data_IF_554348725005
#
_entry.id   IF_554348725005
#
_cell.length_a   1.000
_cell.length_b   1.000
_cell.length_c   1.000
_cell.angle_alpha   90.00
_cell.angle_beta   90.00
_cell.angle_gamma   90.00
#
_symmetry.space_group_name_H-M   'P 1'
#
loop_
_entity.id
_entity.type
_entity.pdbx_description
1 polymer ?
2 non-polymer ?
3 water ?
#
# COMPACT_ATOMS: atom_id res chain seq x y z
N UNK A 24 -16.07 5.37 -13.79
CA UNK A 24 -14.91 6.25 -14.10
C UNK A 24 -13.60 5.67 -13.57
N UNK A 25 -12.57 5.71 -14.42
CA UNK A 25 -11.26 5.14 -14.14
C UNK A 25 -10.26 6.22 -13.80
N UNK A 26 -9.44 5.97 -12.79
CA UNK A 26 -8.45 6.93 -12.32
C UNK A 26 -7.03 6.38 -12.39
N UNK A 27 -6.08 7.23 -12.75
CA UNK A 27 -4.65 6.92 -12.65
C UNK A 27 -4.11 7.58 -11.39
N UNK A 28 -3.36 6.82 -10.60
CA UNK A 28 -2.75 7.35 -9.37
C UNK A 28 -1.73 8.42 -9.78
N UNK A 29 -1.74 9.55 -9.06
CA UNK A 29 -0.86 10.65 -9.41
C UNK A 29 0.57 10.39 -8.95
N UNK A 30 1.30 9.64 -9.76
CA UNK A 30 2.69 9.30 -9.50
C UNK A 30 3.63 10.42 -9.85
N UNK A 31 3.36 11.11 -10.96
CA UNK A 31 4.17 12.25 -11.39
C UNK A 31 4.14 13.40 -10.36
N UNK A 32 2.95 13.68 -9.83
CA UNK A 32 2.78 14.75 -8.84
C UNK A 32 3.12 14.25 -7.45
N UNK A 33 3.39 12.95 -7.35
CA UNK A 33 3.62 12.23 -6.11
C UNK A 33 2.59 12.59 -5.03
N UNK A 34 1.33 12.47 -5.42
CA UNK A 34 0.20 12.58 -4.50
C UNK A 34 -0.31 11.17 -4.27
N UNK A 35 0.60 10.34 -3.74
CA UNK A 35 0.37 8.92 -3.48
C UNK A 35 1.45 8.46 -2.54
N UNK A 36 1.04 7.77 -1.48
CA UNK A 36 1.99 7.37 -0.45
C UNK A 36 1.69 5.97 0.11
N UNK A 37 2.74 5.17 0.27
CA UNK A 37 2.63 3.93 1.08
C UNK A 37 3.56 4.06 2.28
N UNK A 38 2.95 4.26 3.45
CA UNK A 38 3.63 4.49 4.70
C UNK A 38 3.42 3.29 5.62
N UNK A 39 4.47 2.91 6.34
CA UNK A 39 4.37 1.83 7.30
C UNK A 39 5.05 2.18 8.62
N UNK A 40 4.61 1.51 9.69
CA UNK A 40 5.33 1.46 10.97
C UNK A 40 5.36 0.06 11.56
N UNK A 41 6.41 -0.20 12.35
CA UNK A 41 6.63 -1.47 13.06
C UNK A 41 7.43 -1.14 14.32
N UNK A 42 7.16 -1.85 15.43
CA UNK A 42 7.90 -1.57 16.65
C UNK A 42 9.37 -1.99 16.52
N UNK A 43 10.25 -1.17 17.09
CA UNK A 43 11.65 -1.52 17.24
C UNK A 43 11.83 -1.96 18.68
N UNK A 44 12.09 -3.25 18.86
CA UNK A 44 12.27 -3.89 20.16
C UNK A 44 11.05 -3.76 21.10
N UNK A 45 9.90 -3.42 20.52
CA UNK A 45 8.72 -3.06 21.28
C UNK A 45 8.88 -1.78 22.08
N UNK A 46 9.94 -1.02 21.80
CA UNK A 46 10.26 0.20 22.58
C UNK A 46 9.70 1.46 21.94
N UNK A 47 9.69 1.51 20.62
CA UNK A 47 9.26 2.67 19.85
C UNK A 47 8.76 2.20 18.49
N UNK A 48 8.07 3.10 17.77
CA UNK A 48 7.68 2.82 16.40
C UNK A 48 8.76 3.31 15.43
N UNK A 49 9.13 2.43 14.51
CA UNK A 49 10.00 2.73 13.39
C UNK A 49 9.14 2.99 12.13
N UNK A 50 9.32 4.16 11.52
CA UNK A 50 8.51 4.58 10.37
C UNK A 50 9.29 4.45 9.06
N UNK A 51 8.61 3.99 8.04
CA UNK A 51 9.16 3.97 6.70
C UNK A 51 8.08 4.11 5.66
N UNK A 52 8.50 4.00 4.41
CA UNK A 52 7.63 4.15 3.24
C UNK A 52 8.26 3.48 2.02
N UNK A 53 7.48 3.33 0.95
CA UNK A 53 8.01 2.93 -0.35
C UNK A 53 7.86 4.10 -1.30
N UNK A 54 9.00 4.52 -1.85
CA UNK A 54 9.08 5.71 -2.69
C UNK A 54 8.61 5.53 -4.14
N UNK A 55 8.50 4.28 -4.59
CA UNK A 55 8.30 3.98 -6.01
C UNK A 55 7.19 2.95 -6.20
N UNK A 56 5.99 3.44 -6.48
CA UNK A 56 4.87 2.57 -6.84
C UNK A 56 3.98 3.24 -7.85
N UNK A 57 3.18 2.43 -8.53
CA UNK A 57 2.21 2.93 -9.49
C UNK A 57 0.95 2.09 -9.39
N UNK A 58 -0.15 2.65 -9.88
CA UNK A 58 -1.38 1.89 -10.02
C UNK A 58 -2.56 2.69 -10.52
N UNK A 59 -3.72 2.05 -10.50
CA UNK A 59 -4.95 2.68 -10.91
C UNK A 59 -6.15 2.14 -10.11
N UNK A 60 -7.30 2.81 -10.24
CA UNK A 60 -8.51 2.34 -9.61
C UNK A 60 -9.75 2.81 -10.35
N UNK A 61 -10.81 2.03 -10.21
CA UNK A 61 -12.12 2.39 -10.72
C UNK A 61 -12.94 2.85 -9.52
N UNK A 62 -13.43 4.09 -9.62
CA UNK A 62 -14.30 4.69 -8.61
C UNK A 62 -15.60 5.07 -9.30
N UNK A 63 -16.65 4.34 -8.96
CA UNK A 63 -17.92 4.50 -9.62
C UNK A 63 -18.96 4.66 -8.53
N UNK A 64 -19.42 5.89 -8.34
CA UNK A 64 -20.45 6.18 -7.34
C UNK A 64 -21.83 5.67 -7.75
N UNK A 65 -22.13 5.67 -9.06
CA UNK A 65 -23.37 5.08 -9.59
C UNK A 65 -23.41 3.55 -9.40
N UNK A 66 -22.35 2.87 -9.83
CA UNK A 66 -22.25 1.42 -9.68
C UNK A 66 -21.01 0.99 -8.87
N UNK A 67 -21.09 1.04 -7.51
CA UNK A 67 -19.92 0.77 -6.64
C UNK A 67 -19.42 -0.68 -6.66
N UNK A 68 -20.20 -1.60 -7.24
CA UNK A 68 -19.76 -2.99 -7.43
C UNK A 68 -18.58 -3.06 -8.39
N UNK A 69 -18.61 -2.22 -9.43
CA UNK A 69 -17.52 -2.08 -10.40
C UNK A 69 -16.17 -1.63 -9.82
N UNK A 70 -16.16 -1.14 -8.58
CA UNK A 70 -14.94 -0.62 -7.94
C UNK A 70 -13.80 -1.63 -7.89
N UNK A 71 -12.61 -1.18 -8.32
CA UNK A 71 -11.41 -2.02 -8.26
C UNK A 71 -10.18 -1.16 -8.12
N UNK A 72 -9.09 -1.79 -7.67
CA UNK A 72 -7.80 -1.14 -7.53
C UNK A 72 -6.69 -2.16 -7.86
N UNK A 73 -5.64 -1.69 -8.52
CA UNK A 73 -4.38 -2.45 -8.64
C UNK A 73 -3.18 -1.54 -8.46
N UNK A 74 -2.27 -1.97 -7.59
CA UNK A 74 -1.02 -1.24 -7.33
C UNK A 74 0.15 -2.19 -7.49
N UNK A 75 1.22 -1.69 -8.13
CA UNK A 75 2.49 -2.39 -8.22
C UNK A 75 3.55 -1.53 -7.52
N UNK A 76 4.37 -2.18 -6.69
CA UNK A 76 5.36 -1.53 -5.82
C UNK A 76 6.74 -2.12 -6.09
N UNK A 77 7.73 -1.26 -6.34
CA UNK A 77 9.11 -1.69 -6.47
C UNK A 77 9.69 -1.66 -5.07
N UNK A 78 9.95 -2.85 -4.53
CA UNK A 78 10.29 -2.97 -3.10
C UNK A 78 11.71 -2.49 -2.74
N UNK A 79 12.57 -2.26 -3.73
CA UNK A 79 13.90 -1.65 -3.49
C UNK A 79 13.79 -0.19 -3.05
N UNK A 80 12.63 0.42 -3.32
CA UNK A 80 12.33 1.79 -2.94
C UNK A 80 11.94 1.95 -1.45
N UNK A 81 12.17 0.92 -0.65
CA UNK A 81 11.90 0.97 0.80
C UNK A 81 12.78 2.07 1.42
N UNK A 82 12.21 2.87 2.31
CA UNK A 82 12.89 4.04 2.82
C UNK A 82 12.48 4.29 4.27
N UNK A 83 13.40 3.98 5.19
CA UNK A 83 13.26 4.28 6.63
C UNK A 83 14.28 5.29 7.13
N UNK A 84 14.82 6.07 6.20
CA UNK A 84 15.79 7.14 6.52
C UNK A 84 17.01 6.64 7.29
N UNK A 85 17.54 5.48 6.89
CA UNK A 85 18.75 4.91 7.46
C UNK A 85 19.29 3.96 6.42
N UNK A 86 20.42 4.34 5.81
CA UNK A 86 20.97 3.68 4.62
C UNK A 86 21.24 2.18 4.83
N UNK A 87 21.96 1.87 5.92
CA UNK A 87 22.34 0.52 6.28
C UNK A 87 21.13 -0.35 6.66
N UNK A 88 20.17 0.23 7.37
CA UNK A 88 18.91 -0.46 7.69
C UNK A 88 18.19 -0.82 6.40
N UNK A 89 18.11 0.14 5.48
CA UNK A 89 17.39 -0.02 4.21
C UNK A 89 18.04 -1.05 3.29
N UNK A 90 19.36 -1.08 3.30
CA UNK A 90 20.16 -2.11 2.61
C UNK A 90 19.84 -3.50 3.19
N UNK A 91 19.80 -3.60 4.52
CA UNK A 91 19.42 -4.84 5.18
C UNK A 91 17.97 -5.25 4.89
N UNK A 92 17.08 -4.27 4.77
CA UNK A 92 15.68 -4.52 4.40
C UNK A 92 15.52 -5.03 2.95
N UNK A 93 16.40 -4.60 2.05
CA UNK A 93 16.45 -5.08 0.66
C UNK A 93 16.92 -6.52 0.51
N UNK A 94 17.69 -7.01 1.47
CA UNK A 94 18.38 -8.30 1.36
C UNK A 94 17.44 -9.50 1.50
N UNK A 95 17.99 -10.68 1.21
CA UNK A 95 17.34 -11.98 1.40
C UNK A 95 16.78 -12.25 2.79
N UNK A 96 17.31 -11.56 3.80
CA UNK A 96 16.82 -11.66 5.17
C UNK A 96 15.41 -11.09 5.33
N UNK A 97 15.09 -10.09 4.50
CA UNK A 97 13.84 -9.37 4.61
C UNK A 97 13.04 -9.35 3.32
N UNK A 98 13.04 -8.23 2.59
CA UNK A 98 12.18 -8.06 1.41
C UNK A 98 12.67 -8.84 0.22
N UNK A 99 13.96 -9.21 0.24
CA UNK A 99 14.59 -10.02 -0.80
C UNK A 99 14.28 -9.47 -2.20
N UNK A 100 14.68 -8.22 -2.38
CA UNK A 100 14.45 -7.43 -3.58
C UNK A 100 15.03 -8.11 -4.84
N UNK A 101 16.20 -8.73 -4.71
CA UNK A 101 16.87 -9.41 -5.83
C UNK A 101 16.02 -10.55 -6.42
N UNK A 102 15.41 -11.37 -5.56
CA UNK A 102 14.49 -12.45 -5.99
C UNK A 102 13.13 -11.90 -6.44
N UNK A 103 12.54 -11.03 -5.61
CA UNK A 103 11.25 -10.42 -5.91
C UNK A 103 11.37 -8.89 -5.94
N UNK A 104 11.55 -8.30 -7.14
CA UNK A 104 11.67 -6.83 -7.20
C UNK A 104 10.35 -6.06 -6.94
N UNK A 105 9.21 -6.72 -7.07
CA UNK A 105 7.93 -6.04 -7.00
C UNK A 105 6.96 -6.68 -5.99
N UNK A 106 6.10 -5.85 -5.41
CA UNK A 106 4.95 -6.31 -4.67
C UNK A 106 3.70 -5.86 -5.44
N UNK A 107 2.65 -6.69 -5.41
CA UNK A 107 1.40 -6.37 -6.09
C UNK A 107 0.22 -6.52 -5.15
N UNK A 108 -0.65 -5.52 -5.17
CA UNK A 108 -1.95 -5.65 -4.56
C UNK A 108 -2.95 -5.44 -5.66
N UNK A 109 -3.86 -6.38 -5.79
CA UNK A 109 -4.95 -6.30 -6.74
C UNK A 109 -6.22 -6.74 -6.03
N UNK A 110 -7.20 -5.83 -5.99
CA UNK A 110 -8.47 -6.07 -5.28
C UNK A 110 -9.24 -7.20 -5.93
N UNK A 111 -9.95 -7.94 -5.09
CA UNK A 111 -10.92 -8.96 -5.54
C UNK A 111 -12.35 -8.62 -5.11
N UNK A 112 -12.49 -7.84 -4.04
CA UNK A 112 -13.80 -7.40 -3.56
C UNK A 112 -13.72 -6.04 -2.88
N UNK A 113 -14.67 -5.18 -3.23
CA UNK A 113 -14.88 -3.90 -2.55
C UNK A 113 -16.29 -3.93 -1.95
N UNK A 114 -16.37 -3.99 -0.62
CA UNK A 114 -17.65 -4.04 0.08
C UNK A 114 -17.86 -2.79 0.93
N UNK A 115 -19.07 -2.24 0.88
CA UNK A 115 -19.44 -1.10 1.73
C UNK A 115 -19.48 -1.51 3.21
N UNK A 116 -18.96 -0.67 4.09
CA UNK A 116 -18.79 -0.98 5.51
C UNK A 116 -18.90 0.29 6.40
N UNK A 117 -20.14 0.61 6.78
CA UNK A 117 -20.44 1.84 7.52
C UNK A 117 -20.19 3.08 6.66
N UNK A 118 -19.35 3.97 7.16
CA UNK A 118 -18.99 5.19 6.41
C UNK A 118 -17.63 5.08 5.71
N UNK A 119 -17.29 3.85 5.32
CA UNK A 119 -16.10 3.53 4.54
C UNK A 119 -16.32 2.25 3.71
N UNK A 120 -15.26 1.77 3.05
CA UNK A 120 -15.32 0.50 2.32
C UNK A 120 -14.17 -0.46 2.70
N UNK A 121 -14.48 -1.76 2.67
CA UNK A 121 -13.46 -2.80 2.80
C UNK A 121 -13.03 -3.31 1.44
N UNK A 122 -11.75 -3.11 1.15
CA UNK A 122 -11.15 -3.54 -0.10
C UNK A 122 -10.29 -4.77 0.15
N UNK A 123 -10.85 -5.93 -0.15
CA UNK A 123 -10.15 -7.19 -0.04
C UNK A 123 -9.47 -7.46 -1.37
N UNK A 124 -8.22 -7.90 -1.31
CA UNK A 124 -7.49 -8.29 -2.50
C UNK A 124 -6.27 -9.13 -2.20
N UNK A 125 -5.65 -9.62 -3.28
CA UNK A 125 -4.44 -10.41 -3.16
C UNK A 125 -3.23 -9.54 -3.07
N UNK A 126 -2.50 -9.70 -1.97
CA UNK A 126 -1.16 -9.09 -1.89
C UNK A 126 -0.14 -10.16 -2.20
N UNK A 127 0.70 -9.88 -3.18
CA UNK A 127 1.87 -10.67 -3.43
C UNK A 127 3.07 -9.88 -2.99
N UNK A 128 3.75 -10.41 -1.99
CA UNK A 128 4.89 -9.75 -1.39
C UNK A 128 5.91 -10.82 -1.09
N UNK A 129 7.15 -10.62 -1.53
CA UNK A 129 8.23 -11.58 -1.31
C UNK A 129 7.90 -12.99 -1.85
N UNK A 130 7.30 -13.02 -3.04
CA UNK A 130 6.91 -14.26 -3.71
C UNK A 130 5.65 -14.93 -3.17
N UNK A 131 5.12 -14.47 -2.02
CA UNK A 131 3.93 -15.06 -1.38
C UNK A 131 2.65 -14.24 -1.65
N UNK A 132 1.55 -14.92 -2.00
CA UNK A 132 0.27 -14.28 -2.31
C UNK A 132 -0.79 -14.69 -1.28
N UNK A 133 -1.31 -13.70 -0.57
CA UNK A 133 -2.28 -13.90 0.51
C UNK A 133 -3.21 -12.68 0.57
N UNK A 134 -4.49 -12.88 0.97
CA UNK A 134 -5.46 -11.78 0.98
C UNK A 134 -5.18 -10.73 2.06
N UNK A 135 -5.45 -9.46 1.73
CA UNK A 135 -5.32 -8.34 2.65
C UNK A 135 -6.55 -7.47 2.45
N UNK A 136 -7.15 -7.05 3.57
CA UNK A 136 -8.29 -6.14 3.52
C UNK A 136 -7.85 -4.73 3.93
N UNK A 137 -8.07 -3.78 3.03
CA UNK A 137 -7.80 -2.39 3.30
C UNK A 137 -9.11 -1.72 3.69
N UNK A 138 -9.11 -1.10 4.87
CA UNK A 138 -10.19 -0.21 5.28
C UNK A 138 -9.94 1.13 4.60
N UNK A 139 -10.88 1.53 3.73
CA UNK A 139 -10.70 2.66 2.82
C UNK A 139 -11.83 3.67 2.88
N UNK A 140 -11.46 4.94 2.76
CA UNK A 140 -12.41 6.04 2.82
C UNK A 140 -12.02 7.09 1.80
N UNK A 141 -13.04 7.66 1.16
CA UNK A 141 -12.91 8.87 0.35
C UNK A 141 -12.47 10.06 1.22
N UNK A 142 -11.43 10.74 0.79
CA UNK A 142 -10.94 11.91 1.48
C UNK A 142 -11.62 13.15 0.89
N UNK A 143 -11.46 13.35 -0.41
CA UNK A 143 -12.08 14.45 -1.10
C UNK A 143 -12.09 14.17 -2.58
N UNK A 144 -12.87 14.96 -3.31
CA UNK A 144 -12.98 14.87 -4.77
C UNK A 144 -13.47 16.19 -5.38
N UNK A 145 -13.33 16.31 -6.70
CA UNK A 145 -13.78 17.49 -7.43
C UNK A 145 -12.83 17.87 -8.53
N UNK A 146 -13.23 18.89 -9.30
CA UNK A 146 -12.40 19.43 -10.38
C UNK A 146 -11.12 20.06 -9.80
N UNK A 147 -9.99 19.87 -10.47
CA UNK A 147 -8.73 20.44 -10.01
C UNK A 147 -8.49 21.84 -10.62
N UNK A 148 -7.40 22.55 -10.21
CA UNK A 148 -7.18 23.89 -10.77
C UNK A 148 -6.80 23.90 -12.26
N UNK A 149 -6.40 22.75 -12.80
CA UNK A 149 -5.82 22.68 -14.14
C UNK A 149 -6.72 21.99 -15.16
N UNK A 150 -8.01 21.90 -14.82
CA UNK A 150 -9.00 21.31 -15.72
C UNK A 150 -9.48 19.92 -15.36
N UNK A 151 -8.56 19.07 -14.88
CA UNK A 151 -8.86 17.66 -14.59
C UNK A 151 -9.85 17.43 -13.44
N UNK A 152 -10.17 16.16 -13.21
CA UNK A 152 -11.00 15.74 -12.07
C UNK A 152 -10.23 14.77 -11.18
N UNK A 153 -10.33 14.97 -9.87
CA UNK A 153 -9.58 14.17 -8.92
C UNK A 153 -10.43 13.54 -7.83
N UNK A 154 -10.03 12.35 -7.40
CA UNK A 154 -10.60 11.67 -6.24
C UNK A 154 -9.46 11.06 -5.45
N UNK A 155 -9.43 11.37 -4.15
CA UNK A 155 -8.40 10.91 -3.22
C UNK A 155 -8.93 10.07 -2.05
N UNK A 156 -8.12 9.11 -1.63
CA UNK A 156 -8.52 8.06 -0.68
C UNK A 156 -7.45 7.77 0.35
N UNK A 157 -7.90 7.37 1.54
CA UNK A 157 -7.04 6.83 2.59
C UNK A 157 -7.36 5.34 2.74
N UNK A 158 -6.33 4.58 3.07
CA UNK A 158 -6.47 3.17 3.38
C UNK A 158 -5.61 2.78 4.56
N UNK A 159 -6.08 1.80 5.33
CA UNK A 159 -5.32 1.19 6.39
C UNK A 159 -5.43 -0.32 6.30
N UNK A 160 -4.36 -0.99 6.72
CA UNK A 160 -4.23 -2.44 6.67
C UNK A 160 -3.06 -2.77 7.57
N UNK A 161 -2.97 -4.02 8.00
CA UNK A 161 -1.81 -4.51 8.72
C UNK A 161 -1.45 -5.86 8.11
N UNK A 162 -0.19 -6.25 8.25
CA UNK A 162 0.21 -7.61 7.87
C UNK A 162 1.22 -8.21 8.86
N UNK A 163 1.19 -9.53 8.96
CA UNK A 163 2.19 -10.30 9.69
C UNK A 163 3.34 -10.66 8.75
N UNK A 164 4.56 -10.35 9.20
CA UNK A 164 5.78 -10.57 8.40
C UNK A 164 5.93 -12.04 7.97
N UNK A 165 5.75 -12.92 8.95
CA UNK A 165 5.80 -14.37 8.78
C UNK A 165 4.82 -14.94 7.75
N UNK A 166 3.68 -14.28 7.52
CA UNK A 166 2.72 -14.71 6.51
C UNK A 166 3.22 -14.54 5.09
N UNK A 167 4.17 -13.63 4.88
CA UNK A 167 4.74 -13.44 3.56
C UNK A 167 6.20 -13.91 3.50
N UNK A 168 6.51 -14.89 4.35
CA UNK A 168 7.81 -15.54 4.33
C UNK A 168 9.00 -14.69 4.73
N UNK A 169 8.76 -13.54 5.35
CA UNK A 169 9.85 -12.71 5.85
C UNK A 169 10.48 -13.43 7.06
N UNK A 170 11.65 -14.01 6.78
CA UNK A 170 12.35 -14.98 7.62
C UNK A 170 12.77 -14.44 9.00
N UNK A 171 13.53 -13.35 9.01
CA UNK A 171 14.19 -12.87 10.22
C UNK A 171 13.23 -12.43 11.31
N UNK A 172 13.45 -12.96 12.52
CA UNK A 172 12.62 -12.59 13.64
C UNK A 172 13.18 -11.36 14.32
N UNK A 173 12.31 -10.36 14.45
CA UNK A 173 12.68 -9.04 14.97
C UNK A 173 12.36 -8.85 16.45
N UNK A 174 11.90 -9.93 17.10
CA UNK A 174 11.47 -9.88 18.50
C UNK A 174 9.96 -10.01 18.62
N UNK A 175 9.46 -10.30 19.84
CA UNK A 175 8.04 -10.70 19.97
C UNK A 175 7.01 -9.59 19.67
N UNK A 176 7.39 -8.32 19.79
CA UNK A 176 6.45 -7.21 19.54
C UNK A 176 6.49 -6.68 18.11
N UNK A 177 7.33 -7.30 17.27
CA UNK A 177 7.61 -6.78 15.94
C UNK A 177 7.22 -7.77 14.83
N UNK A 178 6.03 -8.37 14.97
CA UNK A 178 5.52 -9.40 14.06
C UNK A 178 4.66 -8.78 12.99
N UNK A 179 4.10 -7.62 13.31
CA UNK A 179 3.20 -6.89 12.45
C UNK A 179 3.69 -5.54 12.08
N UNK A 180 3.34 -5.17 10.84
CA UNK A 180 3.61 -3.86 10.30
C UNK A 180 2.27 -3.24 9.93
N UNK A 181 2.12 -1.98 10.27
CA UNK A 181 0.89 -1.23 10.05
C UNK A 181 1.09 -0.35 8.82
N UNK A 182 0.11 -0.38 7.92
CA UNK A 182 0.10 0.35 6.66
C UNK A 182 -0.92 1.50 6.62
N UNK A 183 -0.44 2.69 6.24
CA UNK A 183 -1.29 3.84 5.98
C UNK A 183 -1.03 4.21 4.54
N UNK A 184 -2.12 4.25 3.78
CA UNK A 184 -2.08 4.42 2.34
C UNK A 184 -2.82 5.70 1.98
N UNK A 185 -2.23 6.46 1.07
CA UNK A 185 -2.90 7.60 0.46
C UNK A 185 -2.76 7.50 -1.06
N UNK A 186 -3.86 7.70 -1.77
CA UNK A 186 -3.82 7.76 -3.23
C UNK A 186 -4.71 8.88 -3.72
N UNK A 187 -4.14 9.76 -4.54
CA UNK A 187 -4.90 10.72 -5.31
C UNK A 187 -4.93 10.25 -6.76
N UNK A 188 -6.14 10.10 -7.31
CA UNK A 188 -6.32 9.70 -8.68
C UNK A 188 -6.74 10.86 -9.56
N UNK A 189 -6.29 10.80 -10.82
CA UNK A 189 -6.70 11.72 -11.88
C UNK A 189 -7.61 10.90 -12.79
N UNK A 190 -8.84 11.38 -13.00
CA UNK A 190 -9.82 10.73 -13.87
C UNK A 190 -9.39 10.75 -15.34
N UNK A 191 -9.56 9.62 -16.01
CA UNK A 191 -9.05 9.42 -17.38
C UNK A 191 -10.10 9.69 -18.45
#
# INVERSE_FOLDING_TARGET
>A
MLKKTLAALALGSALFTAGQAMAADYKIDKEGQHAFIEFRIKHLGYSWLYGRFNDFDGSFTFDEKNPSADKVKVTINTNSVDTNHAERDKHLRSGDFLNVSKNPTATFESTEVKANGDSADITGNLTLNGVTKPVTIKAKLIGQGDDPWGGYRAGFEGSATLKLKDFGIKMDLGPASQEVELLLSVEGIRQ
#
